data_IF_458969653857
#
_entry.id   IF_458969653857
#
_cell.length_a   1.000
_cell.length_b   1.000
_cell.length_c   1.000
_cell.angle_alpha   90.00
_cell.angle_beta   90.00
_cell.angle_gamma   90.00
#
_symmetry.space_group_name_H-M   'P 1'
#
loop_
_entity.id
_entity.type
_entity.pdbx_description
1 polymer ?
#
# COMPACT_ATOMS: atom_id res chain seq x y z
N UNK A 1 2.62 -57.46 20.71
CA UNK A 1 2.97 -56.06 21.38
C UNK A 1 2.86 -55.07 19.42
N UNK A 2 2.19 -54.01 20.43
CA UNK A 2 1.99 -52.64 19.32
C UNK A 2 2.37 -52.93 17.75
N UNK A 3 1.37 -52.45 17.41
CA UNK A 3 1.01 -51.96 15.54
C UNK A 3 0.25 -50.63 15.49
N UNK A 4 -0.82 -50.72 16.32
CA UNK A 4 -1.91 -49.53 16.14
C UNK A 4 -1.64 -48.20 17.04
N UNK A 5 -0.93 -48.30 18.08
CA UNK A 5 -0.49 -46.63 18.66
C UNK A 5 0.02 -45.70 17.36
N UNK A 6 1.25 -46.32 16.65
CA UNK A 6 2.28 -45.64 15.86
C UNK A 6 1.05 -44.70 15.01
N UNK A 7 0.05 -45.08 14.38
CA UNK A 7 -0.03 -44.80 13.06
C UNK A 7 -1.38 -43.66 13.76
N UNK A 8 -2.08 -43.55 14.63
CA UNK A 8 -2.51 -42.47 15.49
C UNK A 8 -1.84 -41.41 15.93
N UNK A 9 -0.66 -41.55 16.04
CA UNK A 9 -0.08 -40.79 17.00
C UNK A 9 0.73 -39.63 15.80
N UNK A 10 1.07 -40.74 14.39
CA UNK A 10 1.52 -39.55 13.38
C UNK A 10 0.28 -38.85 12.51
N UNK A 11 -0.80 -39.37 12.91
CA UNK A 11 -1.80 -38.47 12.58
C UNK A 11 -2.49 -37.20 13.27
N UNK A 12 -2.09 -37.59 14.19
CA UNK A 12 -2.43 -36.77 15.41
C UNK A 12 -0.99 -35.36 15.54
N UNK A 13 0.22 -35.60 15.02
CA UNK A 13 1.31 -34.67 14.92
C UNK A 13 1.14 -34.52 13.29
N UNK A 14 0.81 -34.77 12.67
CA UNK A 14 0.44 -33.70 11.29
C UNK A 14 -0.81 -33.27 11.18
N UNK A 15 -1.68 -33.36 11.67
CA UNK A 15 -2.87 -32.41 12.49
C UNK A 15 -2.61 -31.80 13.18
N UNK A 16 -1.43 -31.73 14.15
CA UNK A 16 -0.90 -30.71 14.99
C UNK A 16 0.02 -29.44 13.99
N UNK A 17 0.81 -30.09 13.10
CA UNK A 17 1.74 -29.15 12.26
C UNK A 17 0.87 -28.35 11.59
N UNK A 18 -0.22 -29.16 10.73
CA UNK A 18 -1.25 -28.41 9.98
C UNK A 18 -1.85 -27.33 10.96
N UNK A 19 -2.28 -27.13 12.01
CA UNK A 19 -2.87 -26.37 13.26
C UNK A 19 -2.08 -25.17 13.32
N UNK A 20 -0.63 -25.35 13.84
CA UNK A 20 0.71 -24.32 14.15
C UNK A 20 1.26 -23.81 12.89
N UNK A 21 1.01 -24.78 11.42
CA UNK A 21 0.99 -24.02 10.42
C UNK A 21 0.45 -22.63 9.50
N UNK A 22 -0.85 -22.45 10.48
CA UNK A 22 -1.66 -21.15 10.53
C UNK A 22 -1.45 -20.38 11.46
N UNK A 23 -0.08 -20.75 12.42
CA UNK A 23 0.37 -19.84 13.45
C UNK A 23 0.34 -18.34 12.94
N UNK A 24 -0.07 -17.63 12.90
CA UNK A 24 -0.15 -16.04 12.51
C UNK A 24 1.47 -15.70 13.38
N UNK A 25 1.99 -15.69 11.88
CA UNK A 25 2.88 -14.89 11.60
C UNK A 25 2.63 -13.92 12.45
N UNK A 26 3.74 -13.50 13.22
CA UNK A 26 3.27 -12.18 14.29
C UNK A 26 2.88 -11.43 13.01
N UNK A 27 2.04 -10.17 12.73
CA UNK A 27 1.87 -8.53 12.33
C UNK A 27 2.87 -7.80 12.82
N UNK A 28 4.30 -8.31 12.48
CA UNK A 28 5.14 -7.41 12.33
C UNK A 28 4.87 -6.51 10.97
N UNK A 29 4.19 -5.70 11.20
CA UNK A 29 4.05 -4.27 10.26
C UNK A 29 3.95 -4.84 8.91
N UNK A 30 2.96 -5.79 8.60
CA UNK A 30 2.53 -6.16 7.31
C UNK A 30 1.37 -4.99 6.83
N UNK A 31 2.32 -4.14 5.99
CA UNK A 31 1.43 -2.74 5.11
C UNK A 31 0.54 -3.27 4.46
N UNK A 32 0.15 -4.60 4.19
CA UNK A 32 -0.56 -4.99 3.48
C UNK A 32 -1.34 -6.40 3.98
N UNK A 33 -2.72 -6.49 3.67
CA UNK A 33 -3.70 -8.03 3.98
C UNK A 33 -3.72 -8.75 2.51
N UNK A 34 -2.83 -10.37 2.45
CA UNK A 34 -3.70 -10.81 1.16
C UNK A 34 -5.05 -11.47 1.60
N UNK A 35 -5.44 -11.35 0.51
CA UNK A 35 -6.62 -11.46 -0.25
C UNK A 35 -6.64 -12.80 -1.19
N UNK A 36 -7.11 -14.24 -1.29
CA UNK A 36 -7.18 -14.98 -2.43
C UNK A 36 -8.06 -14.63 -3.04
N UNK A 37 -7.70 -14.97 -4.18
CA UNK A 37 -9.15 -15.21 -5.26
C UNK A 37 -9.68 -16.33 -5.12
N UNK A 38 -11.21 -16.74 -5.42
CA UNK A 38 -11.59 -18.57 -4.69
C UNK A 38 -11.87 -18.69 -6.13
N UNK A 39 -11.11 -19.38 -7.32
CA UNK A 39 -11.07 -19.70 -8.23
C UNK A 39 -11.70 -21.22 -8.29
N UNK A 40 -11.35 -21.79 -7.13
CA UNK A 40 -11.75 -23.54 -7.55
C UNK A 40 -12.90 -23.85 -7.79
N UNK A 41 -14.11 -23.03 -7.55
CA UNK A 41 -15.42 -23.56 -8.13
C UNK A 41 -15.24 -23.64 -9.70
N UNK A 42 -14.26 -22.65 -10.12
CA UNK A 42 -14.54 -22.76 -11.95
C UNK A 42 -13.70 -23.54 -12.65
N UNK A 43 -12.34 -23.81 -11.82
CA UNK A 43 -11.66 -25.31 -12.01
C UNK A 43 -12.46 -26.38 -11.98
N UNK A 44 -13.04 -26.62 -10.77
CA UNK A 44 -13.84 -27.95 -10.77
C UNK A 44 -15.16 -27.93 -12.13
N UNK A 45 -15.37 -26.74 -12.40
CA UNK A 45 -16.58 -26.72 -13.71
C UNK A 45 -16.35 -26.82 -14.81
N UNK A 46 -14.75 -25.80 -15.20
CA UNK A 46 -13.81 -26.28 -16.56
C UNK A 46 -13.34 -27.65 -16.24
N UNK A 47 -13.14 -28.46 -16.02
CA UNK A 47 -12.26 -29.58 -15.83
C UNK A 47 -10.62 -29.49 -16.07
N UNK A 48 -10.14 -28.36 -15.27
CA UNK A 48 -8.92 -27.56 -15.96
C UNK A 48 -8.61 -27.07 -14.74
N UNK A 49 -7.24 -26.77 -14.52
CA UNK A 49 -6.35 -25.75 -13.79
C UNK A 49 -6.52 -24.66 -13.73
N UNK A 50 -6.46 -23.55 -12.97
CA UNK A 50 -6.85 -22.28 -13.38
C UNK A 50 -5.45 -21.52 -13.00
N UNK A 51 -5.20 -20.11 -13.07
CA UNK A 51 -4.34 -19.71 -12.63
C UNK A 51 -4.75 -19.23 -10.93
N UNK A 52 -3.61 -19.62 -9.54
CA UNK A 52 -3.98 -19.03 -8.69
C UNK A 52 -3.75 -17.73 -8.93
N UNK A 53 -4.45 -16.89 -8.29
CA UNK A 53 -4.46 -15.18 -7.81
C UNK A 53 -4.29 -14.70 -6.10
N UNK A 54 -3.82 -13.84 -6.31
CA UNK A 54 -3.70 -13.57 -4.64
C UNK A 54 -3.40 -11.93 -4.53
N UNK A 55 -4.43 -11.33 -4.26
CA UNK A 55 -4.24 -9.83 -4.07
C UNK A 55 -3.26 -9.25 -3.15
N UNK A 56 -2.97 -8.60 -3.25
CA UNK A 56 -2.45 -7.26 -1.48
C UNK A 56 -3.13 -6.03 -1.01
N UNK A 57 -3.70 -5.93 -0.15
CA UNK A 57 -4.83 -5.03 0.41
C UNK A 57 -3.98 -4.11 1.33
N UNK A 58 -3.71 -2.85 0.70
CA UNK A 58 -3.01 -1.96 1.67
C UNK A 58 -3.79 -1.36 3.07
N UNK A 59 -3.00 -0.97 4.30
CA UNK A 59 -3.71 -0.09 4.86
C UNK A 59 -3.93 1.54 5.41
N UNK A 60 -4.47 2.30 4.88
CA UNK A 60 -4.04 3.70 4.44
C UNK A 60 -4.09 4.10 6.09
N UNK A 61 -2.92 4.95 6.21
CA UNK A 61 -2.86 5.66 7.84
C UNK A 61 -2.68 7.03 7.86
N UNK A 62 -3.32 8.19 8.52
CA UNK A 62 -3.15 9.37 8.34
C UNK A 62 -1.42 9.42 9.61
N UNK A 63 -0.83 10.90 8.88
CA UNK A 63 0.09 10.83 9.32
C UNK A 63 0.08 12.51 10.19
N UNK A 64 0.83 12.95 10.77
CA UNK A 64 1.15 14.42 11.18
C UNK A 64 0.76 15.64 10.55
N UNK A 65 -0.10 16.07 10.10
CA UNK A 65 -0.15 17.83 9.81
C UNK A 65 1.06 18.57 9.24
N UNK A 66 1.27 18.90 8.00
CA UNK A 66 2.61 19.71 7.93
C UNK A 66 1.92 20.79 8.41
N UNK A 67 2.34 21.60 9.59
CA UNK A 67 1.99 22.80 10.19
C UNK A 67 2.36 24.40 9.16
N UNK A 68 1.26 25.21 9.84
CA UNK A 68 1.80 26.94 9.15
C UNK A 68 3.43 27.17 9.57
N UNK A 69 3.57 27.85 7.92
CA UNK A 69 5.01 28.24 8.19
C UNK A 69 4.87 29.82 7.87
N UNK A 70 5.65 30.18 8.68
CA UNK A 70 6.01 31.82 8.35
C UNK A 70 7.04 32.21 7.47
N UNK A 71 6.19 33.13 6.19
CA UNK A 71 7.43 33.48 5.27
C UNK A 71 7.38 35.15 5.54
N UNK A 72 9.06 35.09 5.16
CA UNK A 72 8.65 37.18 5.01
C UNK A 72 8.16 37.59 4.24
N UNK A 73 7.37 38.50 4.49
CA UNK A 73 6.66 39.61 3.28
C UNK A 73 4.87 38.81 4.03
N UNK A 74 4.80 38.07 4.59
CA UNK A 74 3.41 37.85 4.61
C UNK A 74 2.98 37.92 6.45
N UNK A 75 1.35 38.36 6.50
CA UNK A 75 1.39 38.65 7.80
C UNK A 75 0.50 37.06 8.32
N UNK A 76 0.09 36.38 7.72
CA UNK A 76 -0.25 35.33 7.89
C UNK A 76 0.52 34.23 7.27
N UNK A 77 0.99 33.27 8.21
CA UNK A 77 1.36 32.06 7.64
C UNK A 77 1.38 31.38 6.35
N UNK A 78 2.36 30.83 5.38
CA UNK A 78 1.69 29.71 4.55
C UNK A 78 1.21 28.39 5.21
N UNK A 79 0.17 27.86 4.40
CA UNK A 79 -0.04 26.50 4.85
C UNK A 79 -1.41 26.83 6.24
N UNK A 80 -2.34 27.78 6.08
CA UNK A 80 -3.02 28.60 6.91
C UNK A 80 -4.23 27.18 7.53
N UNK A 81 -4.56 26.39 6.32
CA UNK A 81 -4.81 24.97 6.21
C UNK A 81 -3.84 23.84 6.29
N UNK A 82 -3.11 23.45 7.13
CA UNK A 82 -1.75 22.33 6.62
C UNK A 82 -2.35 21.04 6.13
N UNK A 83 -1.28 21.07 4.77
CA UNK A 83 -1.48 19.72 4.22
C UNK A 83 -1.58 18.29 5.31
N UNK A 84 -2.32 17.23 5.16
CA UNK A 84 -2.16 16.13 5.69
C UNK A 84 -1.58 15.19 4.89
N UNK A 85 -0.28 14.70 5.69
CA UNK A 85 0.11 13.52 4.88
C UNK A 85 -1.27 12.37 5.20
N UNK A 86 -1.07 11.43 3.99
CA UNK A 86 -1.93 10.11 4.31
C UNK A 86 -0.89 9.26 3.62
N UNK A 87 -0.53 8.21 4.26
CA UNK A 87 0.35 7.16 4.03
C UNK A 87 -0.68 5.74 3.39
N UNK A 88 -0.88 5.85 2.42
CA UNK A 88 -0.96 4.85 1.45
C UNK A 88 -0.67 3.59 1.09
N UNK A 89 -0.72 2.39 0.53
CA UNK A 89 -0.37 1.88 -0.57
C UNK A 89 -0.86 1.49 -1.34
N UNK A 90 -0.68 1.12 -2.71
CA UNK A 90 -1.43 0.63 -3.81
C UNK A 90 -1.10 -0.78 -3.46
N UNK A 91 -2.33 -1.31 -4.16
CA UNK A 91 -2.52 -3.32 -3.55
C UNK A 91 -1.45 -3.82 -5.02
N UNK A 92 -1.20 -4.69 -4.12
CA UNK A 92 -0.25 -5.47 -4.79
C UNK A 92 -1.26 -6.84 -5.23
N UNK A 93 -0.39 -7.86 -5.95
CA UNK A 93 -1.42 -8.86 -6.88
C UNK A 93 -0.14 -10.01 -7.38
N UNK A 94 -0.32 -10.90 -6.96
CA UNK A 94 0.74 -12.25 -7.11
C UNK A 94 0.07 -13.27 -8.12
N UNK A 95 0.06 -13.51 -9.42
CA UNK A 95 -0.54 -14.26 -9.86
C UNK A 95 0.32 -15.89 -10.54
N UNK A 96 -0.26 -16.90 -10.62
CA UNK A 96 0.72 -18.19 -11.34
C UNK A 96 -0.20 -18.86 -12.47
N UNK A 97 0.30 -18.54 -13.25
CA UNK A 97 -0.39 -19.51 -14.29
C UNK A 97 0.28 -21.22 -14.44
N UNK A 98 -0.16 -22.34 -14.26
CA UNK A 98 0.32 -23.30 -14.90
C UNK A 98 0.22 -23.39 -16.11
N UNK A 99 1.46 -23.57 -16.35
CA UNK A 99 1.63 -23.54 -18.15
C UNK A 99 2.48 -24.97 -18.43
N UNK A 100 2.20 -25.78 -19.62
CA UNK A 100 2.76 -26.96 -19.81
C UNK A 100 4.19 -27.33 -19.52
N UNK A 101 4.73 -28.46 -19.22
CA UNK A 101 6.58 -28.67 -19.41
C UNK A 101 7.03 -28.16 -20.74
N UNK A 102 6.82 -27.49 -21.59
CA UNK A 102 7.10 -27.46 -22.79
C UNK A 102 8.77 -26.54 -22.81
N UNK A 103 9.28 -26.20 -21.62
CA UNK A 103 10.34 -25.22 -21.37
C UNK A 103 11.35 -26.22 -20.36
N UNK A 104 11.05 -27.50 -19.91
CA UNK A 104 11.80 -28.44 -19.25
C UNK A 104 10.54 -28.56 -17.89
N UNK A 105 11.34 -30.05 -17.61
CA UNK A 105 10.84 -30.22 -16.12
C UNK A 105 10.18 -29.36 -14.80
N UNK A 106 11.42 -28.33 -14.79
CA UNK A 106 11.42 -27.51 -14.04
C UNK A 106 10.68 -26.39 -14.38
N UNK A 107 9.68 -26.16 -14.95
CA UNK A 107 9.09 -25.21 -15.59
C UNK A 107 7.57 -25.74 -15.51
N UNK A 108 6.60 -25.42 -14.45
CA UNK A 108 5.35 -25.41 -14.69
C UNK A 108 4.54 -24.50 -14.16
N UNK A 109 5.23 -23.58 -13.93
CA UNK A 109 4.50 -22.40 -13.48
C UNK A 109 4.95 -20.69 -14.32
N UNK A 110 4.12 -20.47 -14.82
CA UNK A 110 4.34 -18.37 -15.13
C UNK A 110 4.09 -17.12 -14.27
N UNK A 111 4.94 -16.73 -13.78
CA UNK A 111 4.12 -16.01 -12.37
C UNK A 111 4.34 -14.30 -12.80
N UNK A 112 3.49 -13.55 -11.94
CA UNK A 112 3.58 -12.21 -12.10
C UNK A 112 3.67 -12.23 -10.35
N UNK A 113 4.41 -11.01 -10.19
CA UNK A 113 4.37 -10.63 -8.75
C UNK A 113 4.47 -9.19 -8.59
N UNK A 114 3.48 -8.34 -8.44
CA UNK A 114 3.63 -6.97 -8.00
C UNK A 114 3.19 -6.92 -6.45
N UNK A 115 3.66 -6.91 -6.17
CA UNK A 115 3.75 -6.57 -4.65
C UNK A 115 3.39 -5.49 -4.03
N UNK A 116 2.47 -4.90 -3.13
CA UNK A 116 1.87 -4.01 -2.53
C UNK A 116 2.91 -3.00 -1.86
N UNK A 117 2.87 -1.56 -2.76
CA UNK A 117 3.62 -1.04 -2.72
C UNK A 117 3.56 0.39 -1.85
N UNK A 118 4.69 1.16 -1.38
CA UNK A 118 3.93 2.78 -0.59
C UNK A 118 3.74 3.85 -1.96
N UNK A 119 2.62 4.29 -1.34
CA UNK A 119 1.68 5.30 -1.60
C UNK A 119 2.21 6.58 -0.45
N UNK A 120 2.77 7.66 -0.82
CA UNK A 120 2.68 8.60 -0.24
C UNK A 120 1.78 10.01 -0.69
N UNK A 121 0.99 10.39 0.24
CA UNK A 121 0.15 11.95 -0.70
C UNK A 121 -0.30 12.39 0.80
N UNK A 122 -0.26 13.72 -0.02
CA UNK A 122 -0.47 15.01 0.99
C UNK A 122 -2.13 15.33 0.33
N UNK A 123 -3.07 16.15 1.20
CA UNK A 123 -3.91 16.34 1.19
C UNK A 123 -4.14 17.53 0.14
N UNK A 124 -5.11 18.13 -0.04
CA UNK A 124 -5.36 19.59 -0.53
C UNK A 124 -4.92 20.33 0.71
N UNK A 125 -4.03 21.27 0.66
CA UNK A 125 -3.86 22.88 1.52
C UNK A 125 -4.36 23.71 0.95
N UNK A 126 -4.46 24.93 1.96
CA UNK A 126 -5.16 26.44 1.69
C UNK A 126 -4.17 27.70 2.46
N UNK A 127 -3.65 28.42 1.76
CA UNK A 127 -2.71 29.28 1.92
C UNK A 127 -3.96 30.71 2.15
N UNK A 128 -3.78 31.56 3.30
CA UNK A 128 -4.64 32.62 2.97
C UNK A 128 -3.00 33.99 2.99
N UNK A 129 -3.68 35.12 2.69
CA UNK A 129 -2.95 36.30 2.67
C UNK A 129 -4.05 37.59 3.30
N UNK A 130 -3.12 37.93 4.22
CA UNK A 130 -3.76 39.70 4.85
C UNK A 130 -4.09 40.45 3.99
N UNK A 131 -5.30 41.35 4.04
CA UNK A 131 -5.74 42.30 3.50
C UNK A 131 -4.49 43.71 3.06
N UNK A 132 -3.44 43.02 3.78
CA UNK A 132 -2.22 44.44 4.16
C UNK A 132 -1.00 44.30 3.17
N UNK A 133 -0.25 45.34 2.57
CA UNK A 133 1.13 45.32 1.91
C UNK A 133 2.05 45.27 3.40
N UNK A 134 3.54 44.66 2.70
CA UNK A 134 4.18 45.19 3.66
C UNK A 134 4.72 46.76 4.44
N UNK A 135 5.21 46.85 5.36
CA UNK A 135 5.80 48.37 5.99
C UNK A 135 6.01 48.84 4.44
N UNK A 136 5.77 50.09 4.33
CA UNK A 136 6.39 50.89 2.97
C UNK A 136 6.90 52.36 3.55
N UNK A 137 8.28 52.58 3.22
CA UNK A 137 9.18 53.92 3.69
C UNK A 137 8.25 55.39 3.00
N UNK A 138 7.83 54.76 2.30
CA UNK A 138 6.66 56.50 1.09
C UNK A 138 5.26 56.50 2.47
N UNK A 139 5.36 55.55 3.22
CA UNK A 139 4.06 55.93 4.22
C UNK A 139 4.52 55.80 5.84
N UNK A 140 5.34 56.26 5.49
CA UNK A 140 5.95 55.83 7.46
C UNK A 140 6.34 55.06 7.66
N UNK A 141 6.30 53.68 7.44
CA UNK A 141 6.40 52.52 7.74
C UNK A 141 5.03 51.93 8.11
N UNK A 142 4.04 52.23 7.30
CA UNK A 142 2.78 52.24 7.36
C UNK A 142 2.49 51.07 6.27
N UNK A 143 1.67 49.94 6.35
CA UNK A 143 1.15 49.40 5.70
C UNK A 143 0.08 49.70 5.04
N UNK A 144 -0.28 49.53 3.67
CA UNK A 144 -1.59 49.85 3.23
C UNK A 144 -2.68 48.86 2.51
N UNK A 145 -3.79 49.05 2.37
CA UNK A 145 -4.59 48.13 2.19
C UNK A 145 -4.21 47.47 0.70
N UNK A 146 -4.50 46.03 0.31
CA UNK A 146 -4.58 45.10 -0.37
C UNK A 146 -5.73 44.43 -0.66
N UNK A 147 -6.13 43.68 -1.43
CA UNK A 147 -7.15 42.67 -1.61
C UNK A 147 -6.13 41.29 -1.00
N UNK A 148 -7.43 40.65 -0.65
CA UNK A 148 -7.35 39.10 0.18
C UNK A 148 -6.59 38.14 -1.14
N UNK A 149 -6.07 37.66 -0.66
CA UNK A 149 -5.33 36.38 -1.86
C UNK A 149 -5.53 35.33 -0.99
N UNK A 150 -6.58 33.97 -1.84
CA UNK A 150 -6.34 32.43 -1.35
C UNK A 150 -5.39 31.54 -2.40
N UNK A 151 -4.71 30.69 -1.47
CA UNK A 151 -3.62 29.75 -2.55
C UNK A 151 -4.55 28.42 -2.36
N UNK A 152 -4.73 27.63 -3.13
CA UNK A 152 -4.71 26.10 -3.24
C UNK A 152 -3.77 25.60 -3.29
N UNK A 153 -2.76 24.86 -1.99
CA UNK A 153 -2.12 23.88 -2.08
C UNK A 153 -2.50 23.00 -3.04
N UNK A 154 -2.03 22.11 -3.93
CA UNK A 154 -2.40 21.01 -4.88
C UNK A 154 -2.25 20.25 -4.04
N UNK A 155 -2.94 18.72 -4.18
CA UNK A 155 -2.53 17.51 -3.28
C UNK A 155 -1.23 17.04 -4.48
N UNK A 156 -0.03 16.29 -3.14
CA UNK A 156 0.94 15.33 -4.07
C UNK A 156 0.81 13.87 -3.98
N UNK A 157 1.02 13.51 -4.79
CA UNK A 157 0.59 12.05 -5.01
C UNK A 157 2.20 11.22 -5.83
N UNK A 158 2.75 10.26 -4.84
CA UNK A 158 4.04 9.88 -5.24
C UNK A 158 4.22 8.42 -4.52
N UNK A 159 4.70 7.24 -5.69
CA UNK A 159 4.87 6.05 -5.80
C UNK A 159 5.79 5.59 -6.47
N UNK A 160 6.27 4.34 -5.82
CA UNK A 160 7.59 3.59 -7.12
C UNK A 160 6.91 2.22 -7.52
N UNK A 161 5.65 1.95 -7.77
CA UNK A 161 5.88 0.22 -7.97
C UNK A 161 6.82 -0.71 -8.82
N UNK A 162 6.69 -1.24 -7.97
CA UNK A 162 7.74 -2.83 -9.22
C UNK A 162 6.74 -4.05 -9.79
N UNK A 163 7.20 -4.55 -10.58
CA UNK A 163 6.37 -6.16 -10.92
C UNK A 163 7.52 -6.55 -11.31
N UNK A 164 7.88 -8.18 -10.67
CA UNK A 164 8.54 -9.16 -11.19
C UNK A 164 7.95 -10.21 -12.16
N UNK A 165 8.67 -10.36 -13.23
CA UNK A 165 7.96 -11.80 -14.17
C UNK A 165 8.62 -12.63 -14.17
N UNK A 166 8.45 -13.82 -13.49
CA UNK A 166 9.13 -15.58 -13.47
C UNK A 166 8.18 -16.72 -14.31
N UNK A 167 9.25 -17.59 -14.50
CA UNK A 167 8.78 -18.73 -14.60
C UNK A 167 9.81 -19.69 -13.47
N UNK A 168 9.24 -20.97 -13.29
CA UNK A 168 10.12 -21.62 -12.32
C UNK A 168 9.22 -23.04 -12.16
N UNK A 169 9.58 -23.57 -11.26
CA UNK A 169 9.17 -24.80 -10.63
C UNK A 169 7.91 -24.55 -9.04
N UNK A 170 6.94 -24.98 -9.29
CA UNK A 170 5.99 -24.68 -8.19
C UNK A 170 5.68 -23.30 -7.19
N UNK A 171 6.15 -21.99 -8.41
CA UNK A 171 6.61 -20.80 -7.72
C UNK A 171 5.25 -20.74 -7.12
#
# INVERSE_FOLDING_TARGET
>A
MKSTTRRTLAAVVTGVAAAVGVAAAPATAADAVPVPVPLGGAETALGMELPEVTGELPVPSAGAPEGPTYVEGRLLPERTLPQLPVHAGLPGADVRQPVPHVLGDDFDHAAVDAPAAGLRTLAPGLSLDAPLTAPRPDALGLPGPKLPEVGVLAPVVQTVPVADLGVGPGL
#
